data_IF_006816630362
#
_entry.id   IF_006816630362
#
_cell.length_a   1.000
_cell.length_b   1.000
_cell.length_c   1.000
_cell.angle_alpha   90.00
_cell.angle_beta   90.00
_cell.angle_gamma   90.00
#
_symmetry.space_group_name_H-M   'P 1'
#
loop_
_entity.id
_entity.type
_entity.pdbx_description
1 polymer ?
#
# COMPACT_ATOMS: atom_id res chain seq x y z
N UNK A 1 -22.75 2.36 -31.25
CA UNK A 1 -21.44 3.08 -32.00
C UNK A 1 -20.61 2.01 -32.16
N UNK A 2 -20.20 2.15 -33.52
CA UNK A 2 -18.56 0.93 -33.33
C UNK A 2 -17.63 1.75 -32.49
N UNK A 3 -17.45 0.28 -31.65
CA UNK A 3 -16.31 0.41 -30.83
C UNK A 3 -14.78 0.81 -31.91
N UNK A 4 -14.08 2.12 -31.81
CA UNK A 4 -13.09 2.39 -32.41
C UNK A 4 -12.11 1.53 -32.13
N UNK A 5 -11.56 1.04 -32.99
CA UNK A 5 -10.52 0.16 -32.57
C UNK A 5 -9.00 0.99 -31.49
N UNK A 6 -8.97 0.59 -30.44
CA UNK A 6 -7.95 1.20 -29.48
C UNK A 6 -7.24 1.09 -30.13
N UNK A 7 -5.96 1.72 -30.43
CA UNK A 7 -5.04 2.05 -30.72
C UNK A 7 -3.69 1.24 -30.03
N UNK A 8 -2.75 0.11 -30.18
CA UNK A 8 -2.32 -0.10 -28.85
C UNK A 8 -0.61 0.27 -29.16
N UNK A 9 -1.09 1.62 -30.08
CA UNK A 9 0.05 1.92 -30.16
C UNK A 9 0.49 3.21 -28.36
N UNK A 10 -0.43 3.48 -28.13
CA UNK A 10 -0.19 4.35 -26.66
C UNK A 10 0.42 3.23 -25.82
N UNK A 11 0.03 2.27 -24.89
CA UNK A 11 0.56 1.44 -24.66
C UNK A 11 2.00 0.94 -24.81
N UNK A 12 1.90 0.17 -25.94
CA UNK A 12 3.70 0.17 -26.71
C UNK A 12 4.10 1.09 -26.62
N UNK A 13 4.06 2.59 -26.43
CA UNK A 13 4.87 3.20 -26.42
C UNK A 13 5.56 3.70 -24.97
N UNK A 14 4.38 3.00 -24.05
CA UNK A 14 4.27 3.80 -22.46
C UNK A 14 5.27 2.00 -21.96
N UNK A 15 5.58 1.09 -22.38
CA UNK A 15 5.99 -0.12 -22.42
C UNK A 15 7.50 -0.36 -22.67
N UNK A 16 7.81 0.58 -23.49
CA UNK A 16 8.84 1.44 -24.20
C UNK A 16 9.62 2.23 -24.05
N UNK A 17 9.24 2.72 -22.97
CA UNK A 17 9.30 4.47 -22.23
C UNK A 17 9.44 5.02 -22.97
N UNK A 18 8.45 5.77 -24.55
CA UNK A 18 8.59 6.47 -25.33
C UNK A 18 7.97 7.81 -24.80
N UNK A 19 8.23 8.55 -23.91
CA UNK A 19 8.09 9.67 -23.60
C UNK A 19 7.72 10.69 -24.37
N UNK A 20 8.05 11.00 -25.31
CA UNK A 20 7.85 12.06 -26.63
C UNK A 20 6.76 11.45 -26.77
N UNK A 21 6.15 9.86 -27.35
CA UNK A 21 4.92 9.65 -27.98
C UNK A 21 3.69 10.35 -26.93
N UNK A 22 4.29 9.61 -25.56
CA UNK A 22 3.09 10.18 -24.64
C UNK A 22 2.84 11.32 -24.46
N UNK A 23 3.69 11.85 -24.24
CA UNK A 23 3.45 13.65 -24.57
C UNK A 23 2.72 14.22 -25.43
N UNK A 24 3.02 13.53 -26.71
CA UNK A 24 2.88 13.60 -27.92
C UNK A 24 1.06 13.99 -28.11
N UNK A 25 0.37 12.47 -27.62
CA UNK A 25 -0.72 12.19 -27.73
C UNK A 25 -1.13 12.20 -26.33
N UNK A 26 -0.98 12.75 -25.14
CA UNK A 26 -1.60 12.37 -24.04
C UNK A 26 -3.29 12.98 -23.92
N UNK A 27 -3.60 14.00 -24.93
CA UNK A 27 -5.09 14.49 -25.17
C UNK A 27 -5.74 13.53 -24.79
N UNK A 28 -5.38 12.72 -26.18
CA UNK A 28 -5.74 11.60 -27.07
C UNK A 28 -6.17 10.44 -26.31
N UNK A 29 -5.20 9.55 -25.62
CA UNK A 29 -5.23 8.54 -24.84
C UNK A 29 -5.47 8.76 -23.17
N UNK A 30 -5.18 10.07 -22.85
CA UNK A 30 -5.31 9.58 -21.08
C UNK A 30 -6.58 9.16 -20.46
N UNK A 31 -6.46 8.30 -19.65
CA UNK A 31 -7.42 7.71 -18.60
C UNK A 31 -8.01 6.68 -19.55
N UNK A 32 -7.46 5.58 -20.69
CA UNK A 32 -7.69 5.22 -21.64
C UNK A 32 -7.17 3.73 -20.70
N UNK A 33 -7.99 2.41 -20.73
CA UNK A 33 -7.59 1.00 -20.01
C UNK A 33 -7.22 0.02 -21.64
N UNK A 34 -5.51 -0.52 -20.76
CA UNK A 34 -5.30 -1.83 -21.83
C UNK A 34 -6.56 -2.66 -22.02
N UNK A 35 -6.90 -2.79 -23.15
CA UNK A 35 -8.01 -3.77 -23.81
C UNK A 35 -7.16 -5.42 -24.34
N UNK A 36 -6.22 -5.31 -24.44
CA UNK A 36 -5.63 -6.32 -25.08
C UNK A 36 -5.43 -7.23 -23.24
N UNK A 37 -5.44 -8.91 -24.20
CA UNK A 37 -5.31 -9.96 -23.21
C UNK A 37 -4.30 -10.76 -22.93
N UNK A 38 -2.88 -10.61 -24.20
CA UNK A 38 -2.18 -11.33 -24.72
C UNK A 38 -1.44 -10.05 -25.18
N UNK A 39 0.14 -10.83 -24.48
CA UNK A 39 1.56 -10.15 -25.35
C UNK A 39 2.07 -9.90 -23.91
N UNK A 40 3.89 -10.02 -23.74
CA UNK A 40 4.38 -9.84 -22.92
C UNK A 40 4.75 -8.58 -22.45
N UNK A 41 4.45 -8.89 -20.66
CA UNK A 41 4.39 -7.19 -19.74
C UNK A 41 2.62 -6.33 -20.23
N UNK A 42 2.04 -7.26 -21.40
CA UNK A 42 0.99 -6.72 -21.55
C UNK A 42 -0.63 -7.04 -19.75
N UNK A 43 -1.25 -6.49 -19.30
CA UNK A 43 -1.98 -6.25 -18.10
C UNK A 43 -3.29 -5.70 -18.94
N UNK A 44 -4.05 -6.56 -18.76
CA UNK A 44 -5.74 -6.05 -19.12
C UNK A 44 -6.27 -5.22 -18.35
N UNK A 45 -7.06 -4.21 -18.22
CA UNK A 45 -7.69 -3.59 -17.47
C UNK A 45 -6.75 -2.39 -16.34
N UNK A 46 -5.48 -2.20 -16.99
CA UNK A 46 -4.93 -1.46 -16.50
C UNK A 46 -4.37 -0.25 -17.76
N UNK A 47 -4.66 0.82 -16.81
CA UNK A 47 -4.30 2.49 -17.36
C UNK A 47 -2.82 3.03 -17.20
N UNK A 48 -2.33 3.74 -18.36
CA UNK A 48 -0.84 3.88 -18.53
C UNK A 48 -0.34 4.66 -17.10
N UNK A 49 -0.63 5.15 -16.23
CA UNK A 49 0.07 5.13 -15.29
C UNK A 49 0.30 4.15 -14.54
N UNK A 50 -0.31 3.04 -14.52
CA UNK A 50 -0.39 2.21 -13.75
C UNK A 50 1.23 1.65 -14.11
N UNK A 51 1.71 1.11 -15.59
CA UNK A 51 2.31 0.40 -15.92
C UNK A 51 3.82 1.13 -15.60
N UNK A 52 3.84 2.66 -15.81
CA UNK A 52 5.14 3.73 -15.16
C UNK A 52 5.15 3.21 -14.02
N UNK A 53 4.34 3.19 -12.81
CA UNK A 53 5.01 2.85 -11.73
C UNK A 53 5.34 1.35 -11.41
N UNK A 54 4.78 0.49 -12.57
CA UNK A 54 5.41 -0.82 -12.28
C UNK A 54 7.00 -0.77 -12.69
N UNK A 55 6.65 -0.21 -13.97
CA UNK A 55 8.43 -0.44 -14.68
C UNK A 55 9.47 0.66 -14.79
N UNK A 56 9.11 1.37 -13.23
CA UNK A 56 9.83 2.35 -13.11
C UNK A 56 10.05 3.51 -14.16
N UNK A 57 9.00 4.23 -15.05
CA UNK A 57 9.30 4.94 -15.99
C UNK A 57 8.88 6.30 -15.60
N UNK A 58 9.86 6.66 -14.44
CA UNK A 58 9.93 8.10 -13.87
C UNK A 58 9.00 9.09 -14.85
N UNK A 59 9.47 9.22 -15.63
CA UNK A 59 8.98 10.39 -16.37
C UNK A 59 7.91 10.76 -17.18
N UNK A 60 7.16 9.40 -17.35
CA UNK A 60 6.14 8.89 -18.16
C UNK A 60 5.35 9.06 -16.98
N UNK A 61 5.52 8.67 -15.80
CA UNK A 61 4.61 8.58 -14.37
C UNK A 61 4.35 9.70 -14.59
N UNK A 62 5.48 10.73 -13.94
CA UNK A 62 5.40 12.17 -13.67
C UNK A 62 4.60 13.01 -14.94
N UNK A 63 4.50 12.76 -16.11
CA UNK A 63 3.45 13.00 -17.43
C UNK A 63 1.97 12.53 -16.89
N UNK A 64 2.17 11.52 -16.70
CA UNK A 64 0.18 11.02 -16.81
C UNK A 64 -0.07 11.30 -15.39
N UNK A 65 0.71 11.54 -14.03
CA UNK A 65 0.10 11.77 -12.51
C UNK A 65 -1.11 13.13 -12.78
N UNK A 66 -1.08 14.22 -13.52
CA UNK A 66 -2.29 15.38 -13.33
C UNK A 66 -3.50 14.37 -14.00
N UNK A 67 -3.28 13.25 -14.38
CA UNK A 67 -4.06 13.07 -15.52
C UNK A 67 -5.55 12.01 -15.11
N UNK A 68 -4.87 10.79 -14.76
CA UNK A 68 -4.32 9.69 -14.26
C UNK A 68 -4.41 9.05 -12.79
N UNK A 69 -3.92 9.93 -11.71
CA UNK A 69 -3.65 9.57 -10.34
C UNK A 69 -4.65 8.77 -9.39
N UNK A 70 -6.03 9.42 -9.82
CA UNK A 70 -7.11 8.95 -9.45
C UNK A 70 -7.46 7.15 -10.30
N UNK A 71 -7.05 6.65 -11.07
CA UNK A 71 -7.33 5.51 -11.80
C UNK A 71 -6.98 4.28 -11.46
N UNK A 72 -8.32 2.88 -11.03
CA UNK A 72 -7.77 2.05 -10.18
C UNK A 72 -8.15 1.32 -11.52
N UNK A 73 -7.16 -0.29 -11.29
CA UNK A 73 -7.02 -1.09 -11.80
C UNK A 73 -8.36 -1.65 -12.69
N UNK A 74 -8.65 -2.50 -13.61
CA UNK A 74 -9.71 -2.74 -13.90
C UNK A 74 -10.24 -4.40 -13.36
N UNK A 75 -8.57 -5.00 -13.63
CA UNK A 75 -8.90 -6.68 -13.36
C UNK A 75 -7.55 -6.70 -12.17
N UNK A 76 -7.98 -7.94 -11.33
CA UNK A 76 -6.75 -8.66 -10.96
C UNK A 76 -5.48 -9.10 -11.54
N UNK A 77 -4.35 -8.82 -10.82
CA UNK A 77 -3.11 -8.78 -11.73
C UNK A 77 -2.14 -9.88 -10.85
N UNK A 78 -0.75 -10.19 -11.34
CA UNK A 78 0.28 -10.88 -10.33
C UNK A 78 1.64 -9.52 -10.46
N UNK A 79 1.94 -9.61 -9.71
CA UNK A 79 3.03 -8.73 -9.44
C UNK A 79 4.17 -9.19 -9.09
N UNK A 80 5.63 -9.06 -9.57
CA UNK A 80 6.77 -9.86 -8.89
C UNK A 80 7.20 -8.53 -7.69
N UNK A 81 7.18 -9.20 -6.75
CA UNK A 81 7.41 -8.75 -5.47
C UNK A 81 8.95 -9.02 -5.24
N UNK A 82 9.86 -8.22 -5.27
CA UNK A 82 11.26 -8.49 -4.89
C UNK A 82 11.65 -9.28 -3.31
N UNK A 83 10.98 -8.69 -2.50
CA UNK A 83 10.73 -9.15 -0.71
C UNK A 83 10.62 -10.50 -1.01
N UNK A 84 9.63 -10.86 -0.93
CA UNK A 84 8.83 -11.71 -1.29
C UNK A 84 9.21 -12.80 -2.64
N UNK A 85 10.15 -12.65 -3.35
CA UNK A 85 11.00 -13.78 -4.26
C UNK A 85 10.19 -14.28 -5.32
N UNK A 86 8.62 -13.76 -5.27
CA UNK A 86 7.46 -14.30 -6.03
C UNK A 86 6.48 -13.30 -6.41
N UNK A 87 5.83 -13.66 -7.88
CA UNK A 87 4.56 -12.73 -7.91
C UNK A 87 3.08 -13.04 -6.82
N UNK A 88 3.46 -12.01 -6.30
CA UNK A 88 2.18 -11.31 -5.40
C UNK A 88 0.81 -11.09 -6.51
N UNK A 89 -0.16 -11.45 -5.52
CA UNK A 89 -1.61 -11.08 -6.02
C UNK A 89 -2.04 -9.65 -6.19
N UNK A 90 -2.41 -8.98 -6.76
CA UNK A 90 -2.99 -7.85 -6.34
C UNK A 90 -4.32 -7.41 -7.00
N UNK A 91 -5.56 -7.73 -5.94
CA UNK A 91 -6.75 -7.25 -6.38
C UNK A 91 -7.23 -6.32 -7.57
N UNK A 92 -8.26 -6.08 -8.16
CA UNK A 92 -8.91 -5.21 -8.82
C UNK A 92 -9.10 -3.86 -7.79
N UNK A 93 -9.43 -2.77 -8.57
CA UNK A 93 -9.33 -1.57 -7.73
C UNK A 93 -8.28 -0.94 -6.55
N UNK A 94 -7.04 -1.96 -7.37
CA UNK A 94 -5.87 -0.97 -7.08
C UNK A 94 -4.82 0.14 -7.65
N UNK A 95 -4.53 1.09 -6.56
CA UNK A 95 -4.34 2.31 -6.88
C UNK A 95 -3.16 2.19 -7.14
N UNK A 96 -2.41 3.13 -8.07
CA UNK A 96 -1.12 3.16 -8.10
C UNK A 96 0.03 3.31 -6.80
N UNK A 97 -0.62 2.99 -5.38
CA UNK A 97 -0.13 2.84 -4.28
C UNK A 97 0.56 1.76 -4.57
N UNK A 98 -0.68 0.51 -4.15
CA UNK A 98 -0.82 -0.60 -4.02
C UNK A 98 0.89 -1.27 -4.93
N UNK A 99 0.55 -0.85 -6.66
CA UNK A 99 1.66 -1.25 -7.30
C UNK A 99 3.05 -0.70 -6.69
N UNK A 100 3.06 0.84 -6.86
CA UNK A 100 4.61 1.36 -6.07
C UNK A 100 5.38 0.24 -4.67
N UNK A 101 4.36 -0.14 -3.89
CA UNK A 101 4.55 -0.89 -2.66
C UNK A 101 5.20 -2.06 -2.58
N UNK A 102 4.26 -2.50 -3.88
CA UNK A 102 4.52 -3.98 -4.61
C UNK A 102 6.05 -4.02 -5.37
N UNK A 103 6.14 -3.08 -5.93
CA UNK A 103 7.46 -2.93 -6.85
C UNK A 103 8.57 -2.39 -6.34
N UNK A 104 8.34 -1.91 -4.96
CA UNK A 104 9.52 -1.48 -3.98
C UNK A 104 9.50 0.50 -5.04
N UNK A 105 8.45 0.61 -5.70
CA UNK A 105 8.81 2.11 -6.50
C UNK A 105 8.90 3.49 -5.45
N UNK A 106 10.27 3.52 -5.14
CA UNK A 106 10.37 4.93 -3.82
C UNK A 106 10.58 5.92 -4.45
N UNK A 107 10.46 5.97 -5.06
CA UNK A 107 10.65 6.98 -6.10
C UNK A 107 9.19 7.91 -6.73
N UNK A 108 8.33 6.79 -7.02
CA UNK A 108 6.89 7.32 -6.91
C UNK A 108 6.30 7.75 -5.77
N UNK A 109 6.88 6.99 -4.67
CA UNK A 109 6.04 7.49 -3.69
C UNK A 109 6.29 9.27 -2.99
N UNK A 110 7.87 9.18 -3.06
CA UNK A 110 8.38 10.36 -2.99
C UNK A 110 8.12 11.43 -4.20
N UNK A 111 7.52 11.39 -5.20
CA UNK A 111 6.42 11.75 -5.86
C UNK A 111 5.47 12.69 -5.12
N UNK A 112 4.87 11.01 -5.24
CA UNK A 112 3.44 11.74 -4.33
C UNK A 112 3.35 12.91 -3.43
N UNK A 113 4.59 12.34 -2.35
CA UNK A 113 4.61 13.02 -1.34
C UNK A 113 4.63 14.29 -1.24
N UNK A 114 5.41 14.32 -2.73
CA UNK A 114 5.59 16.33 -2.83
C UNK A 114 4.50 16.81 -3.46
N UNK A 115 3.78 15.66 -3.80
CA UNK A 115 2.34 16.04 -4.90
C UNK A 115 1.53 16.80 -4.09
N UNK A 116 1.28 15.79 -2.61
CA UNK A 116 0.23 16.11 -1.64
C UNK A 116 1.11 18.09 -0.97
N UNK A 117 2.03 18.05 -1.12
CA UNK A 117 2.41 19.56 -0.11
C UNK A 117 2.56 20.38 -1.48
N UNK A 118 2.57 20.43 -2.31
CA UNK A 118 2.77 20.99 -3.14
C UNK A 118 1.49 21.62 -4.43
N UNK A 119 0.82 20.74 -4.58
CA UNK A 119 -0.66 20.76 -5.09
C UNK A 119 -1.84 19.89 -4.47
N UNK A 120 -2.31 20.37 -3.41
CA UNK A 120 -3.49 19.57 -2.87
C UNK A 120 -4.71 19.32 -3.60
N UNK A 121 -4.69 20.10 -4.55
CA UNK A 121 -6.39 19.41 -5.03
C UNK A 121 -5.49 17.69 -6.04
N UNK A 122 -4.91 17.74 -5.66
CA UNK A 122 -4.51 15.82 -5.79
C UNK A 122 -4.91 15.38 -4.75
N UNK A 123 -6.16 14.46 -4.96
CA UNK A 123 -6.61 14.26 -4.01
C UNK A 123 -5.51 13.35 -3.29
N UNK A 124 -6.49 12.45 -1.93
CA UNK A 124 -5.76 11.71 -1.23
C UNK A 124 -5.80 10.23 -1.47
N UNK A 125 -4.63 10.33 -1.88
CA UNK A 125 -4.27 8.51 -2.39
C UNK A 125 -4.11 7.60 -1.10
N UNK A 126 -4.27 8.07 0.14
CA UNK A 126 -4.23 7.47 1.21
C UNK A 126 -5.62 7.40 1.73
N UNK A 127 -6.49 6.33 2.13
CA UNK A 127 -6.95 5.68 1.90
C UNK A 127 -8.07 4.51 1.27
N UNK A 128 -7.23 4.84 0.20
CA UNK A 128 -7.94 4.32 -1.07
C UNK A 128 -7.84 2.66 -1.19
N UNK A 129 -9.20 2.26 -0.81
CA UNK A 129 -9.42 0.58 -0.82
C UNK A 129 -9.04 -0.07 -2.01
N UNK A 130 -8.82 -1.37 -2.64
CA UNK A 130 -8.94 -2.31 -3.91
C UNK A 130 -10.09 -2.95 -3.28
N UNK A 131 -10.47 -3.92 -4.35
CA UNK A 131 -11.84 -4.69 -3.78
C UNK A 131 -11.55 -5.73 -2.70
N UNK A 132 -10.50 -6.47 -2.37
CA UNK A 132 -10.21 -6.89 -0.79
C UNK A 132 -10.62 -6.00 0.07
N UNK A 133 -10.69 -4.90 0.10
CA UNK A 133 -10.57 -3.88 1.14
C UNK A 133 -9.71 -2.91 1.72
N UNK A 134 -8.63 -3.91 1.22
CA UNK A 134 -6.97 -3.44 1.88
C UNK A 134 -6.30 -2.26 0.95
N UNK A 135 -6.01 -0.45 1.93
CA UNK A 135 -5.51 0.22 1.84
C UNK A 135 -4.00 -0.42 1.60
N UNK A 136 -3.29 1.09 1.33
CA UNK A 136 -1.76 1.01 0.76
C UNK A 136 -1.46 0.41 2.51
N UNK A 137 -1.36 0.78 3.46
CA UNK A 137 -0.80 0.39 4.77
C UNK A 137 -1.20 -1.08 5.50
N UNK A 138 -2.68 -1.35 5.20
CA UNK A 138 -2.56 -2.80 4.90
C UNK A 138 -1.76 -3.70 4.03
N UNK A 139 -0.97 -3.29 3.01
CA UNK A 139 -0.49 -4.01 1.89
C UNK A 139 1.12 -4.25 2.34
N UNK A 140 1.33 -3.50 3.20
CA UNK A 140 2.80 -2.48 3.88
C UNK A 140 3.21 -3.88 4.43
N UNK A 141 2.63 -4.73 5.39
CA UNK A 141 3.52 -5.70 6.58
C UNK A 141 3.71 -7.09 5.07
N UNK A 142 2.50 -7.51 4.20
CA UNK A 142 2.54 -8.37 3.28
C UNK A 142 3.93 -7.97 2.29
N UNK A 143 4.37 -7.20 1.64
CA UNK A 143 5.15 -6.96 0.71
C UNK A 143 6.61 -6.29 1.62
N UNK A 144 6.44 -5.77 2.79
CA UNK A 144 7.79 -5.79 3.15
C UNK A 144 8.84 -4.96 2.62
N UNK A 145 8.27 -3.93 1.84
CA UNK A 145 9.78 -3.61 0.79
C UNK A 145 10.17 -1.57 1.53
N UNK A 146 11.04 -1.40 0.95
CA UNK A 146 11.45 0.34 1.52
C UNK A 146 10.32 0.76 1.04
N UNK A 147 9.55 1.23 -0.18
CA UNK A 147 8.48 1.51 -0.55
C UNK A 147 7.35 1.53 0.61
N UNK A 148 7.27 0.42 0.95
CA UNK A 148 6.07 0.24 2.28
C UNK A 148 6.54 0.78 3.33
N UNK A 149 7.56 0.63 3.78
CA UNK A 149 8.65 1.36 5.07
C UNK A 149 8.00 3.24 4.30
N UNK A 150 8.20 3.29 4.04
CA UNK A 150 8.29 4.93 3.50
C UNK A 150 6.76 5.39 3.70
N UNK A 151 6.21 4.65 3.26
CA UNK A 151 4.50 4.51 3.26
C UNK A 151 4.08 4.71 4.31
N UNK A 152 4.09 3.68 4.91
CA UNK A 152 3.43 3.25 6.66
C UNK A 152 4.21 4.40 7.81
N UNK A 153 5.29 5.18 7.46
CA UNK A 153 6.32 6.43 8.07
C UNK A 153 5.28 7.49 7.99
N UNK A 154 4.63 7.65 7.11
CA UNK A 154 3.97 8.76 6.77
C UNK A 154 2.87 9.41 7.66
N UNK A 155 2.90 10.35 8.33
CA UNK A 155 1.97 10.88 9.00
C UNK A 155 0.36 11.38 8.53
N UNK A 156 0.27 11.52 7.02
CA UNK A 156 -0.95 11.76 6.65
C UNK A 156 -1.63 10.23 6.13
N UNK A 157 -0.58 9.41 5.99
CA UNK A 157 -0.92 8.00 5.49
C UNK A 157 -1.26 7.83 7.12
N UNK A 158 -0.80 7.30 8.11
CA UNK A 158 -1.23 6.77 8.90
C UNK A 158 -2.19 7.15 9.85
N UNK A 159 -2.58 8.58 9.73
CA UNK A 159 -4.10 9.10 9.85
C UNK A 159 -5.25 8.47 8.90
N UNK A 160 -5.02 8.41 7.83
CA UNK A 160 -6.16 8.05 6.85
C UNK A 160 -6.77 6.98 6.75
N UNK A 161 -5.30 5.72 7.43
CA UNK A 161 -5.59 4.33 6.57
C UNK A 161 -5.53 3.07 8.27
N UNK A 162 -4.81 4.05 9.32
CA UNK A 162 -4.60 3.42 10.24
C UNK A 162 -6.24 2.47 10.89
N UNK A 163 -7.03 2.82 10.72
CA UNK A 163 -8.44 2.77 11.21
C UNK A 163 -9.31 1.62 9.94
N UNK A 164 -8.35 1.40 8.87
CA UNK A 164 -8.65 0.88 8.10
C UNK A 164 -8.91 -0.34 7.86
N UNK A 165 -10.00 -1.63 7.57
CA UNK A 165 -10.21 -3.73 7.87
C UNK A 165 -10.06 -3.59 6.29
N UNK A 166 -9.63 -4.77 6.50
CA UNK A 166 -9.58 -5.82 4.72
C UNK A 166 -11.14 -6.27 5.29
N UNK A 167 -11.63 -6.72 3.97
CA UNK A 167 -13.16 -7.47 3.87
C UNK A 167 -13.06 -8.47 4.44
N UNK A 168 -12.39 -9.21 5.55
CA UNK A 168 -12.32 -10.08 6.56
C UNK A 168 -11.42 -9.46 7.76
N UNK A 169 -11.78 -8.10 8.04
CA UNK A 169 -11.91 -7.51 9.12
C UNK A 169 -10.80 -7.68 10.11
N UNK A 170 -9.51 -7.50 9.07
CA UNK A 170 -7.91 -7.48 9.39
C UNK A 170 -7.84 -6.01 9.39
N UNK A 171 -7.70 -5.22 10.35
CA UNK A 171 -6.98 -4.24 10.96
C UNK A 171 -5.14 -4.40 10.80
N UNK A 172 -4.63 -3.06 10.62
CA UNK A 172 -2.96 -3.08 10.88
C UNK A 172 -2.03 -3.76 11.53
N UNK A 173 -2.70 -3.83 12.66
CA UNK A 173 -1.98 -4.78 14.12
C UNK A 173 -2.21 -6.19 14.32
N UNK A 174 -3.08 -6.56 13.59
CA UNK A 174 -3.69 -7.68 13.08
C UNK A 174 -2.48 -8.54 11.93
N UNK A 175 -2.41 -7.58 10.61
CA UNK A 175 -1.99 -8.19 9.99
C UNK A 175 -0.21 -7.68 10.24
N UNK A 176 0.46 -6.89 10.86
CA UNK A 176 1.93 -7.30 11.50
C UNK A 176 1.79 -7.73 11.91
N UNK A 177 1.46 -8.50 13.33
CA UNK A 177 1.21 -10.22 13.78
C UNK A 177 1.41 -11.06 13.20
N UNK A 178 0.18 -11.43 12.09
CA UNK A 178 0.34 -12.49 11.25
C UNK A 178 1.47 -12.88 11.04
N UNK A 179 1.92 -11.22 9.97
CA UNK A 179 3.07 -11.55 8.89
C UNK A 179 4.87 -11.41 9.67
N UNK A 180 4.37 -11.21 10.97
CA UNK A 180 5.66 -11.34 11.54
C UNK A 180 6.81 -10.07 11.33
N UNK A 181 6.37 -9.18 11.48
CA UNK A 181 6.74 -7.38 11.20
C UNK A 181 7.34 -6.83 11.99
N UNK A 182 8.52 -7.12 12.60
CA UNK A 182 9.40 -6.55 13.44
C UNK A 182 9.47 -4.94 13.46
N UNK A 183 10.19 -4.39 12.30
CA UNK A 183 9.95 -2.83 11.98
C UNK A 183 9.17 -2.24 12.25
N UNK A 184 7.27 -3.24 11.96
CA UNK A 184 6.21 -2.50 11.68
C UNK A 184 5.64 -2.41 13.35
N UNK A 185 6.14 -3.63 14.10
CA UNK A 185 5.49 -3.75 15.67
C UNK A 185 6.32 -2.45 16.08
N UNK A 186 7.62 -1.71 16.12
CA UNK A 186 8.31 -1.03 16.27
C UNK A 186 7.50 0.25 16.49
N UNK A 187 7.48 0.25 14.99
CA UNK A 187 6.43 1.58 14.59
C UNK A 187 5.29 1.88 15.26
N UNK A 188 4.00 0.40 15.27
CA UNK A 188 2.97 0.98 16.32
C UNK A 188 3.67 1.03 17.50
N UNK A 189 4.74 0.69 17.98
CA UNK A 189 4.96 1.11 19.62
C UNK A 189 5.61 2.67 19.86
N UNK A 190 6.20 3.11 18.54
CA UNK A 190 6.73 4.29 18.44
C UNK A 190 5.72 5.37 18.28
N UNK A 191 4.39 4.93 17.92
CA UNK A 191 3.14 5.79 17.87
C UNK A 191 2.61 5.89 19.51
N UNK A 192 3.08 5.11 19.93
CA UNK A 192 2.03 4.71 21.17
C UNK A 192 3.63 6.13 22.45
N UNK A 193 4.74 5.45 22.35
CA UNK A 193 5.40 5.87 23.09
C UNK A 193 6.42 7.28 22.71
N UNK A 194 7.25 7.57 23.05
CA UNK A 194 8.26 9.28 23.01
C UNK A 194 8.42 9.70 21.74
N UNK A 195 7.67 9.10 21.12
CA UNK A 195 7.53 9.98 19.71
C UNK A 195 8.38 10.54 19.03
N UNK A 196 9.76 9.91 18.93
CA UNK A 196 10.78 10.70 18.45
C UNK A 196 11.60 10.68 17.13
N UNK A 197 10.55 9.82 16.24
CA UNK A 197 10.20 9.60 14.65
C UNK A 197 9.54 10.15 14.16
N UNK A 198 8.16 10.55 14.92
CA UNK A 198 6.97 11.36 13.92
C UNK A 198 7.13 12.91 14.57
N UNK A 199 7.17 13.53 13.11
CA UNK A 199 6.72 14.77 13.24
C UNK A 199 5.24 15.15 13.46
N UNK A 200 4.48 14.71 14.02
CA UNK A 200 2.97 15.13 14.02
C UNK A 200 2.30 15.60 15.52
N UNK A 201 2.31 17.61 15.07
CA UNK A 201 2.00 18.33 15.97
C UNK A 201 0.69 18.22 16.78
N UNK A 202 -0.30 17.68 16.52
CA UNK A 202 -1.32 18.15 17.30
C UNK A 202 -2.66 16.80 17.03
N UNK A 203 -1.98 15.74 16.91
CA UNK A 203 -3.12 14.11 16.82
C UNK A 203 -2.93 12.94 17.54
N UNK A 204 -2.47 13.11 18.62
CA UNK A 204 -1.29 12.03 18.87
C UNK A 204 -2.37 10.65 19.76
N UNK A 205 -2.98 11.73 20.50
CA UNK A 205 -3.70 10.93 21.75
C UNK A 205 -4.64 10.56 20.69
N UNK A 206 -5.44 10.72 19.94
CA UNK A 206 -6.56 10.54 18.54
C UNK A 206 -6.14 8.95 18.35
N UNK A 207 -4.81 9.11 18.12
CA UNK A 207 -3.77 7.86 17.39
C UNK A 207 -3.87 7.06 18.50
N UNK A 208 -3.24 7.51 19.64
CA UNK A 208 -3.18 6.20 20.70
C UNK A 208 -4.36 5.64 20.77
N UNK A 209 -5.61 5.78 21.07
CA UNK A 209 -6.92 5.74 21.59
C UNK A 209 -7.01 4.79 20.11
N UNK A 210 -7.02 5.28 18.76
CA UNK A 210 -7.27 4.57 17.94
C UNK A 210 -6.58 3.27 17.59
N UNK A 211 -5.55 3.21 17.79
CA UNK A 211 -4.42 1.53 18.14
C UNK A 211 -5.14 1.07 19.42
N UNK A 212 -5.22 1.70 20.54
CA UNK A 212 -5.94 0.57 21.54
C UNK A 212 -6.98 0.08 21.10
N UNK A 213 -8.13 0.70 20.53
CA UNK A 213 -9.53 0.80 20.07
C UNK A 213 -8.96 -0.86 18.93
N UNK A 214 -8.07 -0.93 18.02
CA UNK A 214 -7.96 -1.74 16.95
C UNK A 214 -7.03 -3.03 17.89
N UNK A 215 -6.20 -2.93 19.16
CA UNK A 215 -6.14 -3.78 19.87
C UNK A 215 -7.06 -4.84 20.62
N UNK A 216 -8.00 -4.31 20.59
CA UNK A 216 -9.40 -4.24 21.88
C UNK A 216 -10.30 -4.89 20.76
N UNK A 217 -10.68 -4.12 19.72
CA UNK A 217 -11.51 -5.07 18.51
C UNK A 217 -10.85 -6.51 18.38
N UNK A 218 -12.04 -7.00 18.72
CA UNK A 218 -12.18 -8.94 18.68
C UNK A 218 -11.14 -9.42 19.62
N UNK A 219 -11.47 -9.39 20.98
CA UNK A 219 -10.42 -9.99 22.09
C UNK A 219 -11.47 -11.26 22.72
N UNK A 220 -13.08 -11.10 21.77
CA UNK A 220 -13.98 -11.73 22.00
C UNK A 220 -14.42 -13.40 21.52
N UNK A 221 -13.42 -13.07 20.17
CA UNK A 221 -13.99 -13.80 18.96
C UNK A 221 -12.59 -14.97 18.44
N UNK A 222 -11.39 -14.94 19.17
CA UNK A 222 -10.22 -15.75 18.72
C UNK A 222 -9.84 -15.19 17.06
N UNK A 223 -10.03 -13.65 17.29
CA UNK A 223 -9.54 -12.77 15.74
C UNK A 223 -8.98 -11.93 16.19
N UNK A 224 -7.76 -11.58 17.77
CA UNK A 224 -6.99 -10.43 17.95
C UNK A 224 -6.11 -10.77 16.92
N UNK A 225 -5.10 -9.65 17.21
CA UNK A 225 -3.77 -9.21 17.20
C UNK A 225 -2.79 -10.62 17.58
N UNK A 226 -3.07 -11.37 19.05
CA UNK A 226 -2.92 -12.06 19.68
C UNK A 226 -2.57 -13.56 19.11
N UNK A 227 -4.11 -13.69 18.57
CA UNK A 227 -4.50 -15.05 17.72
C UNK A 227 -4.10 -15.46 16.24
N UNK A 228 -3.57 -14.07 15.43
CA UNK A 228 -2.65 -13.90 14.45
C UNK A 228 -1.61 -14.13 14.39
N UNK A 229 -0.69 -13.50 15.83
CA UNK A 229 0.57 -13.97 15.91
C UNK A 229 0.76 -14.97 16.22
N UNK A 230 0.41 -15.84 16.63
CA UNK A 230 0.42 -17.32 17.06
C UNK A 230 0.09 -18.40 16.06
N UNK A 231 -0.54 -17.98 15.19
CA UNK A 231 -1.36 -18.83 14.13
C UNK A 231 0.52 -19.24 13.53
N UNK A 232 0.95 -20.45 12.84
CA UNK A 232 2.01 -21.02 12.23
C UNK A 232 2.62 -19.89 11.48
N UNK A 233 3.89 -19.72 11.01
CA UNK A 233 5.08 -19.02 10.39
C UNK A 233 4.49 -19.55 9.07
N UNK A 234 3.59 -18.73 7.49
CA UNK A 234 4.44 -18.84 6.81
C UNK A 234 5.34 -18.45 5.48
N UNK A 235 6.48 -19.13 6.05
CA UNK A 235 7.97 -18.37 5.17
C UNK A 235 7.87 -19.04 3.96
N UNK A 236 6.87 -20.19 3.17
CA UNK A 236 7.13 -20.25 1.81
C UNK A 236 6.53 -18.96 1.36
N UNK A 237 4.81 -18.50 2.14
CA UNK A 237 4.41 -17.53 0.86
C UNK A 237 4.78 -15.39 1.44
N UNK A 238 5.18 -15.97 2.75
CA UNK A 238 5.48 -14.36 3.35
C UNK A 238 6.54 -14.17 3.69
N UNK A 239 7.89 -15.34 3.75
CA UNK A 239 9.44 -14.99 4.67
C UNK A 239 8.87 -14.51 5.55
N UNK A 240 7.93 -14.91 6.69
CA UNK A 240 7.89 -14.73 8.46
C UNK A 240 8.20 -16.39 8.90
N UNK A 241 8.88 -15.48 10.27
CA UNK A 241 9.70 -16.40 10.76
C UNK A 241 9.31 -16.21 12.08
N UNK A 242 9.52 -17.83 13.05
CA UNK A 242 8.72 -18.38 14.23
C UNK A 242 9.27 -17.01 15.27
N UNK A 243 10.44 -16.93 14.79
CA UNK A 243 11.16 -16.22 15.83
C UNK A 243 10.92 -14.54 15.65
N UNK A 244 10.92 -13.81 14.75
CA UNK A 244 10.27 -12.56 14.45
C UNK A 244 8.71 -12.65 14.70
N UNK A 245 8.07 -13.53 14.19
CA UNK A 245 6.72 -13.52 14.94
C UNK A 245 6.22 -13.49 16.63
N UNK A 246 7.21 -14.31 17.47
CA UNK A 246 7.57 -13.78 18.76
C UNK A 246 8.16 -12.64 18.98
N UNK A 247 8.98 -12.00 18.62
CA UNK A 247 9.57 -10.89 18.85
C UNK A 247 8.52 -9.69 18.55
N UNK A 248 7.59 -9.79 17.59
CA UNK A 248 6.51 -8.77 17.19
C UNK A 248 5.40 -9.05 18.29
N UNK A 249 5.13 -10.00 18.90
CA UNK A 249 4.17 -10.23 20.16
C UNK A 249 5.00 -10.03 21.04
N UNK A 250 5.83 -10.03 21.74
CA UNK A 250 6.57 -9.65 22.72
C UNK A 250 6.42 -7.87 22.55
N UNK A 251 6.97 -7.13 21.86
CA UNK A 251 6.73 -5.82 21.28
C UNK A 251 4.93 -5.50 21.54
N UNK A 252 3.91 -6.64 20.52
CA UNK A 252 2.78 -5.32 20.82
C UNK A 252 1.95 -5.77 22.32
N UNK A 253 2.72 -6.59 23.13
CA UNK A 253 2.28 -6.66 24.44
C UNK A 253 2.65 -6.05 25.19
N UNK A 254 4.06 -5.26 25.41
CA UNK A 254 4.36 -4.05 25.89
C UNK A 254 3.98 -3.08 25.63
N UNK A 255 3.42 -2.62 23.67
CA UNK A 255 2.52 -1.58 23.77
C UNK A 255 0.79 -1.89 24.87
N UNK A 256 0.45 -3.06 24.46
CA UNK A 256 -0.80 -3.23 25.07
C UNK A 256 -0.67 -2.72 26.49
N UNK A 257 0.47 -3.46 27.11
CA UNK A 257 0.81 -2.76 28.65
C UNK A 257 0.87 -1.11 29.32
N UNK A 258 1.82 -0.75 28.58
CA UNK A 258 1.57 0.61 28.22
C UNK A 258 -0.02 1.36 27.85
N UNK A 259 -0.84 0.95 27.95
CA UNK A 259 -2.47 1.52 27.68
C UNK A 259 -2.47 1.36 28.99
N UNK A 260 -2.63 0.04 29.38
CA UNK A 260 -3.24 0.05 31.21
C UNK A 260 -2.37 0.73 32.27
N UNK A 261 -1.10 1.01 32.27
CA UNK A 261 -0.22 1.78 32.95
C UNK A 261 -1.05 3.51 32.79
N UNK A 262 -1.54 3.75 31.56
CA UNK A 262 -1.80 5.35 31.51
C UNK A 262 -3.46 5.77 31.70
N UNK A 263 -3.87 4.69 32.42
CA UNK A 263 -5.35 4.70 33.25
C UNK A 263 -5.10 4.81 34.30
N UNK A 264 -4.16 5.26 35.21
CA UNK A 264 -4.21 4.55 36.67
C UNK A 264 -3.56 5.61 36.83
#
# INVERSE_FOLDING_TARGET
MPLCKRDSAWFDAILKNDLVFVQNNLEKYQRQYESRSKGAGIRQGWAGIHYAVELNHDQIFEALFPYEFDLLTDKPTELYCQFLDRPASLDSGSSIIHIALTTNNVKVLQYVFKQWVENPEYGDLAGVKNDSGQSGLLVCPVVNTDAAMLWATNERVIRNEITSVTNKDQNFVMMVAMMGRVAYAELIKDFIGEQAKLNIDVQIEQLKETIQELMESLDDEEQGWRHYGEQEADQLNYKTFAEEKQKVIDILAEVEQGFEDSDE
#
